data_IF_784188074176
#
_entry.id   IF_784188074176
#
_cell.length_a   1.000
_cell.length_b   1.000
_cell.length_c   1.000
_cell.angle_alpha   90.00
_cell.angle_beta   90.00
_cell.angle_gamma   90.00
#
_symmetry.space_group_name_H-M   'P 1'
#
loop_
_entity.id
_entity.type
_entity.pdbx_description
1 polymer ?
#
# COMPACT_ATOMS: atom_id res chain seq x y z
N UNK A 1 7.55 -11.37 2.55
CA UNK A 1 6.46 -11.81 1.78
C UNK A 1 6.75 -13.68 1.52
N UNK A 2 8.21 -13.71 1.92
CA UNK A 2 8.03 -15.13 2.44
C UNK A 2 7.01 -15.61 3.68
N UNK A 3 6.15 -16.59 3.68
CA UNK A 3 6.06 -17.90 3.35
C UNK A 3 5.11 -18.24 1.99
N UNK A 4 4.55 -16.94 1.24
CA UNK A 4 4.16 -17.24 0.32
C UNK A 4 4.15 -17.37 -1.10
N UNK A 5 5.47 -17.60 -1.38
CA UNK A 5 6.20 -18.24 -2.98
C UNK A 5 6.52 -19.52 -2.85
N UNK A 6 6.37 -20.40 -1.21
CA UNK A 6 6.49 -21.75 -1.50
C UNK A 6 5.19 -22.13 -1.07
N UNK A 7 4.08 -21.73 -0.70
CA UNK A 7 3.50 -22.51 0.22
C UNK A 7 1.82 -22.46 -0.85
N UNK A 8 1.25 -21.10 -1.98
CA UNK A 8 0.27 -20.91 -2.51
C UNK A 8 0.51 -21.58 -3.91
N UNK A 9 -0.03 -21.77 -4.60
CA UNK A 9 -0.18 -22.18 -6.33
C UNK A 9 -0.37 -21.45 -7.43
N UNK A 10 -0.78 -19.57 -6.32
CA UNK A 10 -0.96 -18.73 -7.26
C UNK A 10 0.05 -18.00 -7.02
N UNK A 11 1.04 -16.89 -8.48
CA UNK A 11 1.75 -16.44 -8.55
C UNK A 11 1.57 -14.66 -8.21
N UNK A 12 0.05 -14.40 -7.57
CA UNK A 12 -0.62 -13.02 -7.23
C UNK A 12 -0.45 -12.85 -5.92
N UNK A 13 0.52 -11.85 -5.86
CA UNK A 13 0.59 -10.83 -4.50
C UNK A 13 -0.39 -10.23 -4.12
N UNK A 14 -1.75 -9.71 -3.15
CA UNK A 14 -2.43 -8.55 -3.07
C UNK A 14 -2.16 -8.30 -1.62
N UNK A 15 -1.06 -6.89 -1.89
CA UNK A 15 -0.50 -6.08 -0.69
C UNK A 15 -1.66 -5.07 -0.37
N UNK A 16 -1.90 -5.02 1.19
CA UNK A 16 -3.23 -4.24 1.25
C UNK A 16 -2.06 -3.31 2.14
N UNK A 17 -1.87 -1.99 1.87
CA UNK A 17 -1.15 -1.27 2.55
C UNK A 17 -2.09 -0.14 3.26
N UNK A 18 -1.65 0.04 4.84
CA UNK A 18 -2.50 0.35 5.94
C UNK A 18 -1.43 1.99 5.88
N UNK A 19 -0.20 1.84 5.60
CA UNK A 19 0.68 3.20 6.14
C UNK A 19 1.24 3.96 4.94
N UNK A 20 1.24 4.95 4.24
CA UNK A 20 1.83 5.55 3.83
C UNK A 20 3.38 5.35 3.36
N UNK A 21 4.02 5.08 2.33
CA UNK A 21 5.16 5.16 1.76
C UNK A 21 5.91 6.40 1.46
N UNK A 22 4.97 7.38 1.37
CA UNK A 22 4.94 9.05 1.08
C UNK A 22 4.82 9.80 2.38
N UNK A 23 5.10 10.45 3.32
CA UNK A 23 4.54 12.06 3.44
C UNK A 23 5.25 13.49 3.13
N UNK A 24 4.59 13.97 3.12
CA UNK A 24 4.62 15.15 2.30
C UNK A 24 5.40 16.29 3.75
N UNK A 25 6.44 17.20 3.73
CA UNK A 25 6.68 17.74 4.49
C UNK A 25 7.27 17.68 5.27
N UNK A 26 8.39 18.33 6.30
CA UNK A 26 9.09 17.64 7.38
C UNK A 26 8.67 18.03 8.47
N UNK A 27 8.58 16.73 9.38
CA UNK A 27 8.01 17.25 10.79
C UNK A 27 8.81 18.18 11.73
N UNK A 28 8.06 18.92 12.59
CA UNK A 28 8.85 19.76 13.59
C UNK A 28 8.48 19.13 14.77
N UNK A 29 7.57 18.44 15.34
CA UNK A 29 7.06 17.77 16.84
C UNK A 29 7.98 16.60 16.86
N UNK A 30 8.55 16.33 18.14
CA UNK A 30 8.98 15.24 18.52
C UNK A 30 8.14 13.96 18.30
N UNK A 31 6.69 13.99 18.35
CA UNK A 31 5.80 13.38 18.13
C UNK A 31 5.54 13.10 16.36
N UNK A 32 5.63 13.93 15.83
CA UNK A 32 5.76 13.82 14.59
C UNK A 32 7.29 13.21 13.96
N UNK A 33 8.28 13.29 14.22
CA UNK A 33 9.41 12.40 14.44
C UNK A 33 9.17 11.35 14.48
N UNK A 34 9.10 10.92 15.82
CA UNK A 34 8.36 9.58 15.96
C UNK A 34 7.96 8.33 15.06
N UNK A 35 6.70 9.15 14.73
CA UNK A 35 5.88 8.52 13.70
C UNK A 35 6.41 8.69 12.49
N UNK A 36 7.49 9.74 12.19
CA UNK A 36 8.14 9.13 10.77
C UNK A 36 8.90 8.20 10.97
N UNK A 37 9.81 7.93 11.89
CA UNK A 37 10.99 6.99 12.15
C UNK A 37 10.14 5.88 12.26
N UNK A 38 8.81 5.33 12.69
CA UNK A 38 8.01 4.48 12.82
C UNK A 38 8.03 3.70 11.20
N UNK A 39 7.23 5.06 10.69
CA UNK A 39 6.91 5.03 8.87
C UNK A 39 7.77 4.44 8.24
N UNK A 40 8.76 4.55 8.55
CA UNK A 40 10.38 4.60 7.62
C UNK A 40 10.76 2.63 8.44
N UNK A 41 10.66 2.72 9.45
CA UNK A 41 11.21 0.93 9.47
C UNK A 41 10.38 0.63 9.13
N UNK A 42 9.00 0.13 9.38
CA UNK A 42 8.12 -0.44 9.05
C UNK A 42 7.92 -0.19 7.58
N UNK A 43 7.91 0.56 6.66
CA UNK A 43 8.33 0.42 4.93
C UNK A 43 9.32 -0.03 5.00
N UNK A 44 10.39 -0.22 5.75
CA UNK A 44 12.11 -0.75 5.26
C UNK A 44 11.80 -1.87 4.89
N UNK A 45 11.31 -3.15 5.38
CA UNK A 45 11.05 -4.17 5.20
C UNK A 45 10.34 -4.69 4.02
N UNK A 46 8.97 -4.05 3.70
CA UNK A 46 8.18 -4.08 2.77
C UNK A 46 9.39 -3.65 1.12
N UNK A 47 10.34 -2.36 1.45
CA UNK A 47 10.95 -2.15 0.07
C UNK A 47 11.92 -3.04 -0.08
N UNK A 48 12.57 -3.50 1.07
CA UNK A 48 13.69 -4.93 0.40
C UNK A 48 13.12 -5.73 -0.11
N UNK A 49 11.80 -6.00 0.14
CA UNK A 49 11.09 -7.67 -0.40
C UNK A 49 10.94 -7.40 -1.82
N UNK A 50 10.34 -6.09 -1.86
CA UNK A 50 10.08 -5.31 -3.22
C UNK A 50 11.60 -5.09 -4.23
N UNK A 51 12.26 -4.88 -3.85
CA UNK A 51 13.21 -5.33 -4.56
C UNK A 51 14.15 -6.43 -4.62
N UNK A 52 13.67 -7.54 -3.46
CA UNK A 52 14.18 -9.02 -4.06
C UNK A 52 12.97 -9.43 -5.03
N UNK A 53 11.90 -9.14 -4.91
CA UNK A 53 10.88 -9.27 -6.29
C UNK A 53 11.26 -8.97 -7.66
N UNK A 54 11.86 -7.77 -7.89
CA UNK A 54 11.99 -7.45 -8.92
C UNK A 54 13.24 -7.84 -9.41
N UNK A 55 14.30 -8.28 -8.43
CA UNK A 55 15.25 -8.58 -9.02
C UNK A 55 15.04 -9.89 -9.65
N UNK A 56 14.89 -11.09 -9.10
CA UNK A 56 14.09 -12.73 -9.37
C UNK A 56 13.29 -12.08 -10.63
N UNK A 57 12.37 -11.43 -10.97
CA UNK A 57 11.84 -10.94 -12.24
C UNK A 57 12.45 -10.79 -13.71
N UNK A 58 13.60 -10.07 -13.06
CA UNK A 58 14.46 -9.05 -13.96
C UNK A 58 15.70 -10.64 -14.39
N UNK A 59 15.92 -11.31 -13.20
CA UNK A 59 16.81 -12.72 -13.79
C UNK A 59 16.05 -13.90 -14.66
N UNK A 60 14.70 -13.76 -14.37
CA UNK A 60 13.40 -15.04 -14.86
C UNK A 60 13.68 -14.02 -16.39
N UNK A 61 13.18 -12.78 -16.90
CA UNK A 61 13.02 -12.22 -18.03
C UNK A 61 14.75 -12.37 -18.89
N UNK A 62 15.17 -12.71 -18.46
CA UNK A 62 16.79 -12.40 -18.69
C UNK A 62 17.57 -13.96 -19.01
N UNK A 63 16.55 -14.78 -18.48
CA UNK A 63 16.62 -16.53 -18.62
C UNK A 63 17.94 -17.20 -18.00
N UNK A 64 18.35 -15.95 -16.83
CA UNK A 64 19.35 -16.40 -15.90
C UNK A 64 18.54 -17.61 -14.68
N UNK A 65 17.54 -17.73 -14.75
CA UNK A 65 16.79 -18.25 -13.42
C UNK A 65 15.45 -19.37 -14.02
N UNK A 66 15.66 -20.34 -13.91
CA UNK A 66 14.14 -21.06 -15.01
C UNK A 66 12.88 -20.68 -14.24
N UNK A 67 11.84 -20.42 -14.92
CA UNK A 67 10.82 -20.05 -14.41
C UNK A 67 9.89 -21.02 -14.14
N UNK A 68 9.58 -21.66 -13.32
CA UNK A 68 8.39 -22.66 -12.37
C UNK A 68 9.42 -22.95 -10.97
N UNK A 69 10.53 -22.80 -11.23
CA UNK A 69 11.67 -23.57 -9.95
C UNK A 69 11.70 -22.06 -8.84
N UNK A 70 11.84 -20.72 -10.15
CA UNK A 70 11.33 -19.54 -9.26
C UNK A 70 10.12 -19.55 -9.79
N UNK A 71 9.32 -17.98 -9.10
CA UNK A 71 8.09 -18.00 -9.49
C UNK A 71 8.39 -15.95 -10.29
N UNK A 72 7.57 -15.95 -10.89
CA UNK A 72 7.39 -14.75 -11.68
C UNK A 72 6.06 -13.97 -11.33
N UNK A 73 6.32 -13.12 -9.75
CA UNK A 73 5.45 -12.84 -8.89
C UNK A 73 4.69 -11.90 -9.10
N UNK A 74 3.30 -11.75 -9.49
CA UNK A 74 2.41 -10.33 -10.53
C UNK A 74 1.77 -9.73 -8.87
N UNK A 75 2.69 -8.76 -8.46
CA UNK A 75 2.36 -7.98 -7.40
C UNK A 75 1.02 -6.87 -7.68
N UNK A 76 0.23 -7.02 -6.54
CA UNK A 76 -1.21 -6.26 -6.65
C UNK A 76 -0.66 -5.44 -5.29
N UNK A 77 -1.42 -3.96 -5.20
CA UNK A 77 -1.21 -3.41 -4.17
C UNK A 77 -3.13 -2.20 -4.19
N UNK A 78 -3.44 -2.88 -2.99
CA UNK A 78 -4.61 -1.50 -2.63
C UNK A 78 -4.23 -1.02 -1.28
N UNK A 79 -4.23 0.22 -1.67
CA UNK A 79 -3.40 1.69 -0.99
C UNK A 79 -5.07 2.56 -0.96
N UNK A 80 -4.65 3.25 -0.05
CA UNK A 80 -5.86 4.13 0.22
C UNK A 80 -4.67 6.09 0.84
N UNK A 81 -3.33 5.65 0.11
CA UNK A 81 -2.86 6.96 1.04
C UNK A 81 -3.73 8.57 0.70
N UNK A 82 -3.54 8.92 -0.26
CA UNK A 82 -4.51 10.17 -0.36
C UNK A 82 -5.70 10.51 1.42
N UNK A 83 -6.50 9.03 1.08
CA UNK A 83 -7.54 9.10 1.54
C UNK A 83 -6.93 8.96 3.10
N UNK A 84 -5.82 8.60 3.68
CA UNK A 84 -5.41 8.73 4.66
C UNK A 84 -4.28 10.04 5.44
N UNK A 85 -3.72 10.54 4.50
CA UNK A 85 -3.07 11.98 4.24
C UNK A 85 -3.67 12.60 5.99
N UNK A 86 -4.83 13.08 5.79
CA UNK A 86 -5.31 13.62 7.08
C UNK A 86 -5.91 13.12 8.43
N UNK A 87 -5.37 12.00 8.45
CA UNK A 87 -5.49 11.06 9.21
C UNK A 87 -4.12 11.13 10.28
N UNK A 88 -4.25 11.80 11.87
CA UNK A 88 -3.56 11.87 12.39
C UNK A 88 -2.68 11.06 12.93
N UNK A 89 -1.30 11.06 13.39
CA UNK A 89 -0.69 9.98 13.99
C UNK A 89 -1.70 9.69 15.66
N UNK A 90 -2.58 10.33 16.36
CA UNK A 90 -3.58 9.79 16.49
C UNK A 90 -4.71 9.22 16.86
N UNK A 91 -5.07 8.78 15.49
CA UNK A 91 -5.99 8.39 15.53
C UNK A 91 -5.92 6.81 15.16
N UNK A 92 -4.11 6.59 15.20
CA UNK A 92 -3.70 5.37 15.61
C UNK A 92 -4.36 4.26 17.23
N UNK A 93 -5.01 5.25 17.88
CA UNK A 93 -5.32 4.78 19.45
C UNK A 93 -6.29 4.88 19.27
N UNK A 94 -7.45 5.59 18.54
CA UNK A 94 -8.95 5.75 18.50
C UNK A 94 -9.45 4.44 18.41
N UNK A 95 -10.52 4.23 19.70
CA UNK A 95 -11.28 2.69 19.13
C UNK A 95 -12.47 2.67 19.46
N UNK A 96 -12.71 4.24 19.09
CA UNK A 96 -14.22 4.42 18.93
C UNK A 96 -15.11 3.58 17.51
N UNK A 97 -16.20 3.22 18.22
CA UNK A 97 -17.24 2.43 17.06
C UNK A 97 -17.46 3.56 15.98
N UNK A 98 -18.01 4.68 15.95
CA UNK A 98 -17.77 5.86 14.55
C UNK A 98 -16.62 5.86 13.59
N UNK A 99 -15.15 5.45 14.75
CA UNK A 99 -13.99 6.01 13.39
C UNK A 99 -13.74 4.83 13.36
N UNK A 100 -13.97 3.56 13.71
CA UNK A 100 -13.52 2.36 13.41
C UNK A 100 -14.56 1.70 11.85
N UNK A 101 -15.94 2.20 12.14
CA UNK A 101 -16.96 1.89 11.29
C UNK A 101 -16.45 2.36 9.90
N UNK A 102 -16.24 4.08 9.92
CA UNK A 102 -15.40 4.94 8.89
C UNK A 102 -14.14 4.17 8.14
N UNK A 103 -13.53 4.07 8.82
CA UNK A 103 -12.07 3.21 8.46
C UNK A 103 -12.89 1.85 8.12
N UNK A 104 -14.07 1.19 8.32
CA UNK A 104 -13.86 0.02 7.40
C UNK A 104 -14.41 0.16 6.22
N UNK A 105 -15.53 1.14 6.15
CA UNK A 105 -16.29 1.54 5.31
C UNK A 105 -15.58 2.07 4.21
N UNK A 106 -14.46 3.00 4.55
CA UNK A 106 -13.80 3.62 3.27
C UNK A 106 -12.41 2.24 2.87
N UNK A 107 -12.18 1.35 3.49
CA UNK A 107 -11.28 0.44 3.14
C UNK A 107 -12.48 -0.25 2.15
N UNK A 108 -13.76 -0.84 2.11
CA UNK A 108 -14.32 -1.26 1.16
C UNK A 108 -14.65 -0.93 0.29
N UNK A 109 -14.55 0.60 -0.12
CA UNK A 109 -14.92 1.62 -0.71
C UNK A 109 -12.97 1.32 -2.05
N UNK A 110 -12.63 1.32 -1.32
CA UNK A 110 -10.73 1.46 -1.83
C UNK A 110 -11.04 -0.08 -2.70
N UNK A 111 -11.21 -0.76 -1.93
CA UNK A 111 -10.80 -2.19 -2.49
C UNK A 111 -12.40 -2.06 -3.48
N UNK A 112 -13.04 -1.84 -3.60
CA UNK A 112 -14.08 -1.69 -4.39
C UNK A 112 -13.83 -1.24 -6.00
N UNK A 113 -13.12 -0.46 -5.74
CA UNK A 113 -12.77 0.68 -6.77
C UNK A 113 -11.55 -0.22 -7.72
N UNK A 114 -10.69 -0.73 -6.53
CA UNK A 114 -10.00 -1.54 -7.44
C UNK A 114 -9.98 -2.80 -7.64
N UNK A 115 -11.29 -3.62 -7.53
CA UNK A 115 -11.65 -4.71 -7.96
C UNK A 115 -11.94 -4.35 -9.16
N UNK A 116 -13.23 -2.99 -9.72
CA UNK A 116 -13.30 -2.14 -10.99
C UNK A 116 -12.00 -2.00 -12.47
N UNK A 117 -11.08 -1.59 -11.75
CA UNK A 117 -10.07 -1.19 -12.47
C UNK A 117 -9.16 -2.43 -12.63
N UNK A 118 -8.69 -3.37 -11.96
CA UNK A 118 -7.89 -4.66 -11.49
C UNK A 118 -8.01 -5.77 -11.46
N UNK A 119 -9.46 -6.60 -11.30
CA UNK A 119 -9.58 -8.04 -11.45
C UNK A 119 -9.23 -8.40 -12.92
N UNK A 120 -9.52 -7.89 -13.91
CA UNK A 120 -9.57 -8.74 -15.52
C UNK A 120 -7.61 -9.03 -15.30
N UNK A 121 -6.61 -8.32 -14.50
CA UNK A 121 -5.31 -8.33 -14.41
C UNK A 121 -4.83 -9.73 -13.41
N UNK A 122 -5.66 -10.32 -12.35
CA UNK A 122 -5.37 -11.01 -11.88
C UNK A 122 -4.99 -12.55 -12.34
N UNK A 123 -4.32 -13.06 -11.79
CA UNK A 123 -3.65 -14.45 -12.59
C UNK A 123 -3.04 -14.30 -13.81
N UNK A 124 -2.75 -12.78 -14.69
CA UNK A 124 -2.30 -12.39 -16.08
C UNK A 124 -1.33 -11.70 -15.85
N UNK A 125 -1.05 -10.70 -15.09
CA UNK A 125 -0.09 -9.47 -15.21
C UNK A 125 -0.19 -8.80 -13.88
N UNK A 126 0.76 -8.01 -12.96
CA UNK A 126 0.87 -7.83 -12.45
C UNK A 126 -0.30 -6.08 -12.38
N UNK A 127 -0.38 -5.37 -11.24
CA UNK A 127 -0.96 -4.41 -11.13
C UNK A 127 0.10 -2.94 -10.66
N UNK A 128 1.39 -3.97 -10.08
CA UNK A 128 1.89 -3.13 -9.40
C UNK A 128 3.26 -3.06 -9.93
N UNK A 129 3.98 -2.09 -10.91
CA UNK A 129 5.41 -1.86 -11.45
C UNK A 129 6.14 -1.43 -10.50
N UNK A 130 7.36 -2.94 -9.91
CA UNK A 130 8.14 -2.45 -9.14
C UNK A 130 9.74 -1.99 -9.99
N UNK A 131 9.55 -2.60 -10.94
CA UNK A 131 11.09 -2.48 -12.19
C UNK A 131 12.13 -1.36 -11.84
N UNK A 132 11.27 -0.16 -11.21
CA UNK A 132 11.89 0.95 -10.72
C UNK A 132 12.58 0.86 -9.10
N UNK A 133 12.48 -0.34 -8.02
CA UNK A 133 12.85 -0.70 -7.16
C UNK A 133 14.84 -0.74 -7.33
N UNK A 134 15.04 -0.99 -8.52
CA UNK A 134 16.59 -1.68 -8.78
C UNK A 134 17.73 -0.56 -9.16
N UNK A 135 16.76 0.55 -9.35
CA UNK A 135 17.51 2.18 -9.34
C UNK A 135 18.20 2.93 -8.42
N UNK A 136 19.18 3.03 -8.24
CA UNK A 136 20.83 3.54 -7.42
C UNK A 136 20.12 4.61 -6.43
N UNK A 137 18.73 5.08 -6.83
CA UNK A 137 17.57 6.02 -5.83
C UNK A 137 16.68 5.77 -5.55
N UNK A 138 16.26 6.25 -4.37
CA UNK A 138 14.87 6.27 -4.07
C UNK A 138 13.97 6.82 -4.78
N UNK A 139 13.45 5.84 -5.35
CA UNK A 139 11.98 6.28 -5.72
C UNK A 139 10.78 5.66 -5.11
N UNK A 140 10.00 6.25 -4.48
CA UNK A 140 8.52 5.84 -3.99
C UNK A 140 7.85 5.55 -5.03
N UNK A 141 7.58 3.91 -4.83
CA UNK A 141 6.49 3.42 -5.77
C UNK A 141 5.09 4.39 -4.96
N UNK A 142 4.59 5.19 -5.99
CA UNK A 142 3.46 6.21 -5.22
C UNK A 142 1.96 4.93 -5.85
N UNK A 143 1.22 5.25 -4.98
CA UNK A 143 -0.08 4.61 -5.47
C UNK A 143 -1.09 5.69 -6.87
N UNK A 144 -1.57 4.58 -7.36
CA UNK A 144 -2.61 5.55 -7.95
C UNK A 144 -3.69 6.52 -7.07
N UNK A 145 -3.67 7.37 -7.97
CA UNK A 145 -4.86 8.77 -7.14
C UNK A 145 -6.06 7.26 -7.12
N UNK A 146 -6.77 7.95 -5.85
CA UNK A 146 -8.19 8.09 -5.39
C UNK A 146 -9.10 7.50 -6.29
N UNK A 147 -9.18 5.55 -6.33
CA UNK A 147 -11.02 5.80 -7.61
C UNK A 147 -12.00 6.78 -7.23
N UNK A 148 -12.64 6.52 -8.01
CA UNK A 148 -14.23 7.02 -7.96
C UNK A 148 -14.90 6.97 -6.74
N UNK A 149 -15.04 6.06 -5.96
CA UNK A 149 -15.80 5.57 -5.02
C UNK A 149 -15.10 6.33 -3.36
N UNK A 150 -13.68 6.44 -3.68
CA UNK A 150 -13.32 6.32 -2.41
C UNK A 150 -13.18 8.24 -2.86
N UNK A 151 -13.25 8.95 -3.83
CA UNK A 151 -13.33 10.53 -3.93
C UNK A 151 -14.66 10.96 -3.37
N UNK A 152 -15.85 10.11 -3.77
CA UNK A 152 -17.08 10.26 -3.31
C UNK A 152 -17.53 9.61 -1.62
N UNK A 153 -16.85 9.14 -1.12
CA UNK A 153 -17.27 8.44 0.23
C UNK A 153 -16.06 9.80 1.02
N UNK A 154 -15.42 10.03 0.27
CA UNK A 154 -14.36 11.35 1.61
C UNK A 154 -15.35 12.71 1.17
N UNK A 155 -16.13 12.74 0.01
CA UNK A 155 -16.77 13.99 -0.34
C UNK A 155 -18.01 14.09 0.91
N UNK A 156 -18.33 12.87 1.12
CA UNK A 156 -19.99 13.17 1.62
C UNK A 156 -19.55 12.18 2.96
N UNK A 157 -18.75 11.93 3.79
CA UNK A 157 -18.58 11.50 5.03
C UNK A 157 -17.33 12.23 5.31
N UNK A 158 -17.66 13.06 6.69
CA UNK A 158 -16.73 13.64 7.34
C UNK A 158 -15.74 12.41 8.26
N UNK A 159 -14.61 12.99 8.18
CA UNK A 159 -13.45 12.18 9.42
C UNK A 159 -14.24 12.46 11.07
N UNK A 160 -14.75 11.57 11.42
CA UNK A 160 -15.11 11.47 13.33
C UNK A 160 -14.05 12.07 13.77
N UNK A 161 -12.87 11.70 13.65
CA UNK A 161 -11.86 12.50 14.52
C UNK A 161 -12.07 14.01 14.33
N UNK A 162 -11.21 14.62 13.44
CA UNK A 162 -11.50 15.78 12.83
C UNK A 162 -12.53 16.35 12.98
N UNK A 163 -13.66 16.40 13.55
CA UNK A 163 -14.88 16.67 13.96
C UNK A 163 -15.20 17.41 15.55
N UNK A 164 -14.07 15.89 15.90
CA UNK A 164 -13.75 16.33 17.41
C UNK A 164 -13.02 16.89 17.82
N UNK A 165 -11.89 17.61 17.08
CA UNK A 165 -11.17 18.46 17.55
C UNK A 165 -11.33 19.85 17.34
N UNK A 166 -12.60 19.84 16.58
CA UNK A 166 -13.35 21.81 16.53
C UNK A 166 -14.39 21.61 17.61
N UNK A 167 -14.77 20.88 17.97
CA UNK A 167 -15.59 21.05 19.29
C UNK A 167 -14.95 21.32 20.38
#
# INVERSE_FOLDING_TARGET
>A
LYPFFKTAATEDVLLVQINPVVREGTPRSANEIQNRIDEIAFNAGLLREFRSIAFVKELIAAGRLPHGEYRDIRMHRIDADEAFKDLSASSKVNAEWAFLTYLRDLGRTAASDWLEENYEAVGKRPTLDLSGELDDGFKPVRGPAPGRRVKEFLAARKNPEAERRRA
#
